data_IF_852396687658
#
_entry.id   IF_852396687658
#
_cell.length_a   1.000
_cell.length_b   1.000
_cell.length_c   1.000
_cell.angle_alpha   90.00
_cell.angle_beta   90.00
_cell.angle_gamma   90.00
#
_symmetry.space_group_name_H-M   'P 1'
#
loop_
_entity.id
_entity.type
_entity.pdbx_description
1 polymer ?
#
# COMPACT_ATOMS: atom_id res chain seq x y z
N UNK A 1 14.03 -13.21 22.27
CA UNK A 1 12.50 -12.31 22.29
C UNK A 1 11.87 -12.05 21.95
N UNK A 2 10.22 -11.91 21.91
CA UNK A 2 9.54 -11.58 20.84
C UNK A 2 9.27 -10.04 20.56
N UNK A 3 10.19 -9.18 21.36
CA UNK A 3 10.91 -7.94 21.04
C UNK A 3 11.59 -7.49 19.41
N UNK A 4 10.80 -6.38 18.88
CA UNK A 4 11.76 -6.34 17.46
C UNK A 4 11.83 -4.88 17.10
N UNK A 5 12.61 -4.35 16.42
CA UNK A 5 13.09 -2.97 16.55
C UNK A 5 12.17 -2.49 15.27
N UNK A 6 11.86 -1.06 15.62
CA UNK A 6 11.31 -0.66 14.11
C UNK A 6 12.13 -0.65 13.29
N UNK A 7 12.28 -0.94 12.12
CA UNK A 7 12.88 -1.16 10.70
C UNK A 7 12.74 -0.71 10.00
N UNK A 8 13.43 0.26 9.13
CA UNK A 8 13.37 1.26 8.10
C UNK A 8 13.84 0.00 6.73
N UNK A 9 13.75 -0.20 6.03
CA UNK A 9 14.44 -0.73 4.85
C UNK A 9 14.34 -0.07 3.26
N UNK A 10 15.46 0.47 2.94
CA UNK A 10 15.84 0.77 1.58
C UNK A 10 16.52 -0.63 0.35
N UNK A 11 16.36 0.24 -0.22
CA UNK A 11 16.87 -0.40 -2.00
C UNK A 11 16.95 -2.15 -1.88
N UNK A 12 15.50 -2.55 -1.11
CA UNK A 12 14.97 -3.62 -1.29
C UNK A 12 15.16 -4.53 -2.59
N UNK A 13 15.12 -5.90 -2.60
CA UNK A 13 14.88 -6.42 -4.08
C UNK A 13 13.87 -7.12 -3.95
N UNK A 14 12.61 -6.44 -5.22
CA UNK A 14 11.62 -6.83 -5.36
C UNK A 14 11.36 -8.42 -5.49
N UNK A 15 12.52 -9.35 -5.70
CA UNK A 15 11.98 -10.65 -5.24
C UNK A 15 12.64 -11.78 -3.90
N UNK A 16 12.95 -10.97 -2.66
CA UNK A 16 12.81 -11.36 -1.43
C UNK A 16 11.61 -10.87 -0.75
N UNK A 17 11.06 -12.11 0.39
CA UNK A 17 10.48 -12.08 0.81
C UNK A 17 9.31 -10.97 1.63
N UNK A 18 10.17 -10.23 2.05
CA UNK A 18 10.12 -9.26 3.00
C UNK A 18 9.57 -8.27 2.29
N UNK A 19 9.49 -7.83 0.91
CA UNK A 19 9.08 -7.10 -0.27
C UNK A 19 7.74 -7.67 -0.40
N UNK A 20 7.36 -9.34 -1.22
CA UNK A 20 5.96 -9.98 -1.42
C UNK A 20 5.31 -10.42 -0.97
N UNK A 21 5.86 -10.42 0.20
CA UNK A 21 4.72 -10.89 2.03
C UNK A 21 4.06 -10.28 2.70
N UNK A 22 3.55 -10.11 3.14
CA UNK A 22 2.97 -9.84 4.69
C UNK A 22 4.05 -9.99 5.85
N UNK A 23 4.81 -8.83 5.87
CA UNK A 23 5.70 -9.06 7.18
C UNK A 23 5.22 -9.11 8.72
N UNK A 24 3.60 -9.12 8.84
CA UNK A 24 3.35 -8.88 10.60
C UNK A 24 4.08 -8.39 11.75
N UNK A 25 5.23 -7.22 11.36
CA UNK A 25 5.88 -6.95 12.39
C UNK A 25 6.48 -5.12 11.75
N UNK A 26 6.73 -4.86 12.95
CA UNK A 26 7.02 -3.33 12.87
C UNK A 26 8.39 -3.07 11.95
N UNK A 27 8.22 -3.14 10.64
CA UNK A 27 9.20 -3.76 9.36
C UNK A 27 8.20 -2.53 8.16
N UNK A 28 8.91 -1.44 7.49
CA UNK A 28 8.76 -0.69 6.32
C UNK A 28 9.86 -0.64 5.47
N UNK A 29 9.20 -0.67 3.90
CA UNK A 29 10.06 -0.45 2.82
C UNK A 29 9.68 0.87 2.75
N UNK A 30 11.32 1.69 2.82
CA UNK A 30 10.99 2.94 2.15
C UNK A 30 11.88 2.73 0.58
N UNK A 31 11.03 3.44 -0.86
CA UNK A 31 11.31 2.85 -2.09
C UNK A 31 11.10 4.21 -2.80
N UNK A 32 11.60 4.70 -4.05
CA UNK A 32 11.99 5.93 -4.62
C UNK A 32 11.19 5.43 -6.44
N UNK A 33 10.55 6.14 -6.35
CA UNK A 33 9.61 5.86 -7.75
C UNK A 33 9.89 7.72 -8.64
N UNK A 34 10.02 7.29 -9.82
CA UNK A 34 10.27 8.12 -10.70
C UNK A 34 8.95 9.27 -10.99
N UNK A 35 7.98 8.90 -11.07
CA UNK A 35 6.66 9.36 -10.94
C UNK A 35 5.59 8.41 -11.11
N UNK A 36 4.18 9.85 -10.50
CA UNK A 36 3.22 8.81 -9.83
C UNK A 36 2.32 7.54 -10.33
N UNK A 37 2.77 7.84 -11.62
CA UNK A 37 1.69 6.62 -12.28
C UNK A 37 2.71 5.23 -12.34
N UNK A 38 4.20 5.05 -12.13
CA UNK A 38 5.38 4.07 -11.97
C UNK A 38 4.45 3.62 -10.07
N UNK A 39 4.69 4.77 -9.21
CA UNK A 39 4.45 4.35 -7.91
C UNK A 39 2.99 3.30 -7.94
N UNK A 40 1.87 3.99 -8.36
CA UNK A 40 0.68 3.04 -9.03
C UNK A 40 1.00 1.65 -9.11
N UNK A 41 1.75 1.38 -10.27
CA UNK A 41 2.15 0.17 -11.34
C UNK A 41 2.75 -0.75 -10.05
N UNK A 42 3.33 -0.02 -9.64
CA UNK A 42 4.41 -0.80 -8.48
C UNK A 42 3.79 -1.28 -6.91
N UNK A 43 2.58 -0.63 -6.69
CA UNK A 43 1.75 -0.53 -5.56
C UNK A 43 0.81 -2.10 -6.21
N UNK A 44 0.05 -1.38 -7.48
CA UNK A 44 -0.53 -3.07 -7.93
C UNK A 44 0.41 -4.01 -8.41
N UNK A 45 1.86 -4.01 -8.50
CA UNK A 45 2.07 -5.25 -8.69
C UNK A 45 2.05 -7.04 -7.60
N UNK A 46 1.99 -5.96 -6.30
CA UNK A 46 1.35 -6.81 -5.19
C UNK A 46 0.21 -7.83 -5.26
N UNK A 47 0.28 -8.84 -4.70
CA UNK A 47 -0.41 -10.00 -4.88
C UNK A 47 -1.86 -9.49 -3.64
N UNK A 48 -1.24 -8.51 -2.97
CA UNK A 48 -2.66 -8.07 -1.81
C UNK A 48 -3.26 -6.43 -2.55
N UNK A 49 -4.64 -6.13 -2.18
CA UNK A 49 -5.04 -5.47 -2.48
C UNK A 49 -6.01 -4.67 -1.45
N UNK A 50 -5.84 -4.31 -0.32
CA UNK A 50 -6.69 -3.88 0.85
C UNK A 50 -7.27 -2.69 0.90
N UNK A 51 -5.79 -1.90 1.26
CA UNK A 51 -5.90 -0.63 1.16
C UNK A 51 -5.01 -0.03 0.89
N UNK A 52 -4.77 1.30 0.26
CA UNK A 52 -3.71 2.43 -0.02
C UNK A 52 -3.84 3.73 0.39
N UNK A 53 -3.12 4.28 1.50
CA UNK A 53 -2.85 5.95 1.59
C UNK A 53 -2.29 6.65 0.49
N UNK A 54 -2.85 7.54 -0.53
CA UNK A 54 -1.90 8.48 -0.98
C UNK A 54 -1.98 9.97 -0.63
N UNK A 55 -0.56 10.27 -0.53
CA UNK A 55 0.03 11.85 -0.42
C UNK A 55 0.10 12.48 -1.34
N UNK A 56 -0.69 13.64 -1.27
CA UNK A 56 -0.91 14.30 -2.36
C UNK A 56 -1.79 15.96 -2.53
N UNK A 57 -1.18 16.88 -2.93
CA UNK A 57 -2.25 18.13 -2.79
C UNK A 57 -3.08 18.36 -4.37
N UNK A 58 -2.66 17.30 -5.18
CA UNK A 58 -2.93 17.23 -6.72
C UNK A 58 -4.08 16.80 -6.86
N UNK A 59 -5.34 16.99 -7.58
CA UNK A 59 -6.49 16.55 -7.48
C UNK A 59 -6.29 15.55 -8.56
N UNK A 60 -5.63 15.79 -9.77
CA UNK A 60 -5.72 14.79 -10.93
C UNK A 60 -4.40 13.66 -10.63
N UNK A 61 -3.48 13.93 -9.31
CA UNK A 61 -2.66 12.24 -8.97
C UNK A 61 -3.58 11.39 -7.58
N UNK A 62 -4.66 12.31 -7.12
CA UNK A 62 -6.16 11.64 -6.25
C UNK A 62 -7.38 10.63 -7.14
N UNK A 63 -7.41 11.69 -8.01
CA UNK A 63 -8.41 11.10 -9.44
C UNK A 63 -7.65 9.61 -10.20
N UNK A 64 -6.33 10.17 -10.27
CA UNK A 64 -5.34 8.75 -10.81
C UNK A 64 -5.91 7.72 -10.02
N UNK A 65 -5.38 7.98 -9.11
CA UNK A 65 -4.98 6.95 -7.58
C UNK A 65 -6.24 6.34 -7.32
N UNK A 66 -7.56 6.69 -7.47
CA UNK A 66 -8.90 5.79 -7.27
C UNK A 66 -8.90 5.10 -8.49
N UNK A 67 -8.59 5.77 -9.72
CA UNK A 67 -9.12 4.79 -11.16
C UNK A 67 -8.42 3.56 -10.96
N UNK A 68 -6.89 4.07 -10.71
CA UNK A 68 -5.90 2.81 -10.77
C UNK A 68 -5.02 1.89 -9.73
N UNK A 69 -5.20 2.25 -8.93
CA UNK A 69 -5.51 1.61 -7.59
C UNK A 69 -5.72 0.07 -7.62
N UNK A 70 -5.44 -0.75 -7.71
CA UNK A 70 -6.29 -2.39 -7.61
C UNK A 70 -6.50 -2.44 -6.22
N UNK A 71 -6.85 -2.08 -5.54
CA UNK A 71 -7.34 -2.06 -3.72
C UNK A 71 -8.86 -2.02 -4.01
N UNK A 72 -9.15 -2.28 -2.31
CA UNK A 72 -10.30 -1.75 -1.98
C UNK A 72 -10.95 -0.72 -1.63
N UNK A 73 -9.73 -0.03 -0.72
CA UNK A 73 -10.10 1.56 -0.65
C UNK A 73 -8.89 2.02 -0.53
N UNK A 74 -9.15 3.77 -1.24
CA UNK A 74 -7.86 4.86 -1.11
C UNK A 74 -8.19 5.35 -0.53
N UNK A 75 -7.15 5.99 0.61
CA UNK A 75 -6.94 7.09 1.54
C UNK A 75 -6.58 8.58 1.63
N UNK A 76 -6.86 9.31 1.08
CA UNK A 76 -6.21 10.53 0.89
C UNK A 76 -6.17 11.22 1.82
N UNK A 77 -4.66 11.60 1.88
CA UNK A 77 -3.86 12.38 3.07
C UNK A 77 -3.66 11.62 4.19
N UNK A 78 -3.92 10.31 4.83
CA UNK A 78 -4.22 9.62 5.74
C UNK A 78 -3.70 7.86 5.30
N UNK A 79 -3.48 6.89 6.77
CA UNK A 79 -2.75 5.90 6.41
C UNK A 79 -4.01 4.91 5.87
N UNK A 80 -3.42 3.98 5.62
CA UNK A 80 -4.15 2.47 5.02
C UNK A 80 -5.36 2.34 6.19
N UNK A 81 -4.95 2.73 6.77
CA UNK A 81 -5.82 1.78 8.13
C UNK A 81 -7.23 2.74 8.63
N UNK A 82 -7.07 4.15 8.03
CA UNK A 82 -8.11 4.75 8.61
C UNK A 82 -9.46 4.01 7.94
N UNK A 83 -10.63 4.54 8.81
CA UNK A 83 -12.10 3.36 8.46
C UNK A 83 -13.02 4.10 9.38
N UNK A 84 -14.14 3.99 8.82
CA UNK A 84 -15.29 4.07 9.85
C UNK A 84 -16.18 3.32 9.99
N UNK A 85 -16.62 2.51 11.04
CA UNK A 85 -17.19 1.61 11.54
C UNK A 85 -18.45 0.72 10.32
N UNK A 86 -19.09 1.92 9.93
CA UNK A 86 -20.13 1.67 8.61
C UNK A 86 -19.87 1.98 7.50
N UNK A 87 -18.04 2.16 7.07
CA UNK A 87 -18.00 2.47 5.82
C UNK A 87 -17.56 0.70 5.24
N UNK A 88 -17.59 0.63 4.15
CA UNK A 88 -17.68 -0.85 3.15
C UNK A 88 -15.37 -1.13 3.49
N UNK A 89 -15.48 -2.32 4.06
CA UNK A 89 -14.35 -2.61 4.70
C UNK A 89 -14.02 -4.23 3.77
N UNK A 90 -13.55 -4.41 2.71
CA UNK A 90 -13.21 -5.17 2.23
C UNK A 90 -11.51 -5.29 0.84
N UNK A 91 -10.83 -5.72 0.82
CA UNK A 91 -9.75 -5.60 -0.18
C UNK A 91 -10.10 -6.70 -1.48
N UNK A 92 -9.07 -6.22 -2.57
CA UNK A 92 -9.39 -7.40 -3.50
C UNK A 92 -7.82 -8.69 -3.95
N UNK A 93 -7.65 -9.04 -4.60
CA UNK A 93 -6.87 -9.91 -4.74
C UNK A 93 -6.63 -10.67 -3.82
N UNK A 94 -5.22 -10.84 -3.56
CA UNK A 94 -5.44 -12.35 -1.81
C UNK A 94 -6.16 -11.81 -0.64
N UNK A 95 -5.96 -10.55 -1.00
CA UNK A 95 -6.50 -9.83 0.29
C UNK A 95 -8.12 -9.78 0.85
N UNK A 96 -9.05 -10.85 -0.24
CA UNK A 96 -10.44 -10.90 -0.47
C UNK A 96 -11.11 -11.07 -2.01
N UNK A 97 -11.55 -12.15 -1.48
CA UNK A 97 -12.68 -12.96 -2.78
C UNK A 97 -13.24 -11.70 -3.58
N UNK A 98 -13.30 -10.39 -3.04
CA UNK A 98 -14.68 -9.69 -3.27
C UNK A 98 -15.73 -9.66 -2.44
#
# INVERSE_FOLDING_TARGET
>A
GVMFEATLLENVDEKLEIYRDEAFGPVAILEKYKNFEQGIAKINRSRFGLQAGVYTQNLNNMMYAWQHLQVGGVIINDIPTFRVDNMPYGGVKDSGLG
#
